data_IF_571530911081
#
_entry.id   IF_571530911081
#
_cell.length_a   1.000
_cell.length_b   1.000
_cell.length_c   1.000
_cell.angle_alpha   90.00
_cell.angle_beta   90.00
_cell.angle_gamma   90.00
#
_symmetry.space_group_name_H-M   'P 1'
#
loop_
_entity.id
_entity.type
_entity.pdbx_description
1 polymer ?
#
# COMPACT_ATOMS: atom_id res chain seq x y z
N UNK A 1 -4.36 4.22 -26.17
CA UNK A 1 -3.37 3.43 -25.40
C UNK A 1 -3.96 3.91 -24.52
N UNK A 2 -4.09 3.35 -23.14
CA UNK A 2 -4.56 3.92 -22.11
C UNK A 2 -3.31 3.80 -20.34
N UNK A 3 -3.21 4.76 -20.13
CA UNK A 3 -2.07 4.81 -18.97
C UNK A 3 -2.13 4.16 -17.76
N UNK A 4 -1.24 2.91 -17.06
CA UNK A 4 -1.44 2.30 -15.97
C UNK A 4 -0.24 2.34 -15.70
N UNK A 5 -0.08 2.51 -13.83
CA UNK A 5 0.61 1.90 -13.28
C UNK A 5 0.76 0.96 -12.31
N UNK A 6 2.26 0.28 -12.38
CA UNK A 6 2.30 -1.25 -11.63
C UNK A 6 3.46 -1.39 -10.46
N UNK A 7 3.32 -2.09 -9.34
CA UNK A 7 4.40 -2.22 -8.25
C UNK A 7 5.05 -3.09 -8.70
N UNK A 8 6.58 -3.15 -8.57
CA UNK A 8 6.98 -4.75 -8.54
C UNK A 8 7.86 -4.68 -7.14
N UNK A 9 7.89 -5.88 -6.88
CA UNK A 9 8.04 -6.12 -5.40
C UNK A 9 8.63 -7.62 -5.52
N UNK A 10 9.65 -7.78 -4.84
CA UNK A 10 10.68 -9.11 -4.87
C UNK A 10 11.96 -9.47 -3.71
N UNK A 11 12.49 -9.93 -3.00
CA UNK A 11 13.34 -9.91 -2.26
C UNK A 11 13.88 -11.54 -2.51
N UNK A 12 13.93 -12.33 -3.20
CA UNK A 12 14.65 -14.13 -3.51
C UNK A 12 15.09 -13.72 -4.80
N UNK A 13 16.52 -14.10 -4.71
CA UNK A 13 17.25 -14.57 -5.87
C UNK A 13 17.60 -13.14 -6.10
N UNK A 14 18.31 -13.30 -8.06
CA UNK A 14 18.62 -11.91 -8.71
C UNK A 14 17.68 -10.97 -9.00
N UNK A 15 16.68 -10.55 -7.84
CA UNK A 15 15.62 -9.60 -8.04
C UNK A 15 15.84 -8.26 -9.18
N UNK A 16 17.13 -7.63 -8.93
CA UNK A 16 17.18 -6.65 -9.91
C UNK A 16 16.81 -7.41 -11.08
N UNK A 17 17.62 -8.37 -11.99
CA UNK A 17 17.69 -8.88 -13.30
C UNK A 17 16.00 -9.72 -13.38
N UNK A 18 15.41 -10.26 -12.49
CA UNK A 18 14.32 -10.24 -12.52
C UNK A 18 13.16 -9.15 -12.97
N UNK A 19 13.14 -8.30 -12.14
CA UNK A 19 12.17 -6.64 -12.38
C UNK A 19 12.77 -6.37 -13.78
N UNK A 20 14.31 -6.49 -14.56
CA UNK A 20 14.57 -6.13 -15.95
C UNK A 20 13.57 -7.30 -17.02
N UNK A 21 13.95 -8.27 -16.72
CA UNK A 21 13.41 -9.80 -17.69
C UNK A 21 11.64 -9.39 -17.34
N UNK A 22 10.91 -9.23 -16.18
CA UNK A 22 9.52 -8.96 -16.22
C UNK A 22 9.48 -7.87 -17.28
N UNK A 23 9.81 -6.65 -17.04
CA UNK A 23 9.72 -5.31 -18.03
C UNK A 23 9.84 -5.77 -19.45
N UNK A 24 10.87 -6.14 -19.72
CA UNK A 24 11.18 -6.53 -21.38
C UNK A 24 10.23 -7.79 -21.71
N UNK A 25 9.68 -8.77 -21.29
CA UNK A 25 8.48 -9.25 -21.71
C UNK A 25 7.26 -8.72 -21.80
N UNK A 26 6.84 -7.81 -20.59
CA UNK A 26 5.68 -6.80 -21.11
C UNK A 26 5.83 -6.15 -21.98
N UNK A 27 7.01 -5.65 -22.62
CA UNK A 27 6.89 -4.63 -23.44
C UNK A 27 7.45 -5.40 -24.82
N UNK A 28 7.74 -6.55 -25.17
CA UNK A 28 7.79 -7.18 -25.97
C UNK A 28 6.06 -7.33 -26.65
N UNK A 29 5.19 -7.67 -25.63
CA UNK A 29 3.94 -7.58 -26.24
C UNK A 29 3.20 -6.25 -26.72
N UNK A 30 3.14 -6.59 -27.71
CA UNK A 30 2.45 -5.51 -28.62
C UNK A 30 1.96 -4.09 -28.69
N UNK A 31 0.61 -4.64 -27.18
CA UNK A 31 -0.30 -4.21 -26.99
C UNK A 31 0.14 -3.43 -25.78
N UNK A 32 1.13 -3.46 -24.84
CA UNK A 32 1.78 -3.04 -23.87
C UNK A 32 3.37 -2.54 -24.15
N UNK A 33 3.40 -1.28 -23.60
CA UNK A 33 4.86 -0.41 -24.00
C UNK A 33 4.98 0.11 -22.58
N UNK A 34 6.16 -0.22 -21.77
CA UNK A 34 6.89 0.13 -20.53
C UNK A 34 7.05 1.63 -20.83
N UNK A 35 6.66 2.38 -20.69
CA UNK A 35 7.37 3.74 -20.85
C UNK A 35 7.93 4.38 -19.76
N UNK A 36 8.20 3.63 -18.68
CA UNK A 36 9.01 4.68 -17.79
C UNK A 36 9.07 3.80 -16.18
N UNK A 37 10.30 3.63 -15.68
CA UNK A 37 10.11 2.95 -14.61
C UNK A 37 10.89 4.14 -13.74
N UNK A 38 10.44 3.71 -12.21
CA UNK A 38 11.38 4.59 -11.53
C UNK A 38 12.98 4.06 -10.48
N UNK A 39 13.37 4.47 -10.06
CA UNK A 39 14.82 3.41 -9.17
C UNK A 39 14.16 2.20 -8.54
N UNK A 40 14.67 0.73 -8.15
CA UNK A 40 14.62 -0.09 -7.45
C UNK A 40 15.01 0.22 -5.76
N UNK A 41 13.96 0.97 -5.16
CA UNK A 41 14.21 1.27 -3.61
C UNK A 41 14.45 -0.19 -2.89
N UNK A 42 15.38 -0.23 -1.76
CA UNK A 42 14.99 -1.47 -0.73
C UNK A 42 14.53 -0.85 0.42
N UNK A 43 13.65 -1.93 1.20
CA UNK A 43 12.64 -1.80 2.14
C UNK A 43 12.84 -2.80 3.24
N UNK A 44 12.12 -2.44 4.11
CA UNK A 44 12.19 -3.45 5.16
C UNK A 44 11.00 -4.35 4.98
N UNK A 45 10.55 -5.64 5.08
CA UNK A 45 9.88 -6.49 5.08
C UNK A 45 8.90 -6.44 5.65
N UNK A 46 7.50 -6.29 5.33
CA UNK A 46 6.02 -6.62 5.89
C UNK A 46 5.69 -7.36 6.41
N UNK A 47 5.48 -7.35 7.65
CA UNK A 47 5.34 -9.30 8.44
C UNK A 47 6.33 -9.72 8.65
N UNK A 48 6.02 -11.31 9.61
CA UNK A 48 6.93 -11.94 9.89
C UNK A 48 7.51 -13.35 9.41
N UNK A 49 7.57 -12.96 7.94
CA UNK A 49 7.48 -13.93 7.19
C UNK A 49 9.04 -14.84 6.66
N UNK A 50 9.70 -13.36 6.79
CA UNK A 50 11.00 -13.30 6.29
C UNK A 50 11.63 -11.92 6.37
N UNK A 51 13.11 -11.92 7.00
CA UNK A 51 13.82 -10.96 7.50
C UNK A 51 14.66 -10.33 6.46
N UNK A 52 13.99 -10.59 5.41
CA UNK A 52 15.09 -10.12 4.00
C UNK A 52 14.73 -9.28 3.11
N UNK A 53 15.40 -8.24 3.13
CA UNK A 53 15.32 -6.65 2.76
C UNK A 53 14.14 -7.14 1.06
N UNK A 54 13.93 -6.32 0.45
CA UNK A 54 12.95 -6.26 -0.22
C UNK A 54 13.65 -5.33 -1.65
N UNK A 55 13.64 -5.82 -2.72
CA UNK A 55 13.49 -4.75 -3.59
C UNK A 55 11.17 -4.23 -4.23
N UNK A 56 11.90 -3.11 -4.42
CA UNK A 56 10.47 -2.33 -4.50
C UNK A 56 11.14 -1.66 -5.65
N UNK A 57 9.45 -1.29 -6.60
CA UNK A 57 10.16 -0.50 -7.96
C UNK A 57 8.15 0.50 -8.38
N UNK A 58 7.96 1.21 -9.27
CA UNK A 58 7.28 1.54 -9.85
C UNK A 58 7.36 1.50 -11.31
N UNK A 59 6.23 1.19 -12.13
CA UNK A 59 6.19 0.90 -14.01
C UNK A 59 5.55 2.13 -14.10
N UNK A 60 5.70 3.20 -15.18
CA UNK A 60 4.60 3.56 -16.06
C UNK A 60 4.09 2.42 -17.43
N UNK A 61 3.03 1.71 -17.56
CA UNK A 61 2.70 1.21 -19.12
C UNK A 61 2.14 2.43 -19.65
N UNK A 62 1.88 2.08 -20.92
CA UNK A 62 0.72 2.14 -21.87
C UNK A 62 0.17 1.18 -22.39
N UNK A 63 -0.81 0.74 -22.53
CA UNK A 63 -1.33 0.14 -22.78
C UNK A 63 -2.71 -0.17 -23.68
N UNK A 64 -3.34 -1.11 -24.37
CA UNK A 64 -4.21 -1.85 -25.18
C UNK A 64 -5.29 -2.35 -24.71
N UNK A 65 -4.75 -3.32 -23.76
CA UNK A 65 -5.46 -4.46 -23.03
C UNK A 65 -6.50 -3.72 -22.12
N UNK A 66 -7.83 -4.93 -21.49
CA UNK A 66 -8.35 -4.49 -21.15
C UNK A 66 -7.39 -4.63 -19.49
N UNK A 67 -8.29 -4.29 -18.17
CA UNK A 67 -8.14 -4.39 -17.18
C UNK A 67 -7.88 -5.43 -16.41
N UNK A 68 -8.69 -6.55 -16.53
CA UNK A 68 -8.67 -7.95 -16.49
C UNK A 68 -7.53 -8.46 -17.67
N UNK A 69 -7.61 -8.52 -18.73
CA UNK A 69 -6.54 -8.98 -19.63
C UNK A 69 -4.48 -8.55 -18.88
N UNK A 70 -4.64 -7.48 -18.98
CA UNK A 70 -3.45 -6.96 -18.23
C UNK A 70 -3.04 -7.99 -17.02
N UNK A 71 -4.32 -8.06 -16.18
CA UNK A 71 -3.87 -8.70 -14.82
C UNK A 71 -3.48 -10.40 -15.19
N UNK A 72 -3.92 -10.73 -16.47
CA UNK A 72 -3.29 -12.07 -16.58
C UNK A 72 -2.53 -12.45 -17.28
N UNK A 73 -2.03 -10.78 -17.83
CA UNK A 73 -0.18 -10.80 -18.56
C UNK A 73 0.58 -10.63 -17.20
N UNK A 74 0.36 -9.83 -15.93
CA UNK A 74 0.99 -9.73 -14.95
C UNK A 74 1.77 -11.10 -14.11
N UNK A 75 0.25 -11.35 -14.52
CA UNK A 75 0.33 -13.01 -13.73
C UNK A 75 1.05 -14.24 -14.37
N UNK A 76 0.88 -14.06 -15.62
CA UNK A 76 1.91 -14.37 -16.17
C UNK A 76 3.08 -14.82 -16.72
N UNK A 77 3.31 -13.16 -16.12
CA UNK A 77 4.64 -12.89 -16.40
C UNK A 77 5.51 -13.39 -15.08
N UNK A 78 5.09 -13.36 -13.95
CA UNK A 78 5.27 -13.76 -12.58
C UNK A 78 5.50 -15.31 -12.34
N UNK A 79 4.52 -16.01 -13.02
CA UNK A 79 4.62 -17.54 -13.13
C UNK A 79 5.84 -18.12 -13.76
N UNK A 80 6.10 -17.36 -15.09
CA UNK A 80 7.16 -17.22 -16.08
C UNK A 80 8.64 -16.97 -15.40
N UNK A 81 8.57 -16.07 -14.43
CA UNK A 81 9.85 -15.67 -13.83
C UNK A 81 9.46 -16.52 -12.27
N UNK A 82 9.36 -17.63 -12.34
CA UNK A 82 9.26 -18.78 -10.69
C UNK A 82 9.15 -17.81 -9.61
N UNK A 83 7.68 -16.85 -9.84
CA UNK A 83 6.77 -17.08 -8.61
C UNK A 83 6.40 -17.81 -8.18
N UNK A 84 6.83 -18.66 -6.97
CA UNK A 84 5.62 -19.92 -6.20
C UNK A 84 4.93 -19.29 -4.89
N UNK A 85 3.29 -19.13 -5.12
CA UNK A 85 2.63 -18.38 -4.12
C UNK A 85 2.82 -19.96 -2.96
N UNK A 86 3.17 -20.03 -2.05
CA UNK A 86 3.44 -20.98 -0.63
C UNK A 86 2.51 -20.50 0.31
N UNK A 87 2.84 -18.93 0.75
CA UNK A 87 2.26 -18.02 1.95
C UNK A 87 1.90 -16.56 1.96
N UNK A 88 0.73 -15.95 2.25
CA UNK A 88 0.43 -14.42 2.34
C UNK A 88 1.63 -13.69 2.44
N UNK A 89 2.36 -12.47 2.35
CA UNK A 89 3.43 -12.07 2.54
C UNK A 89 5.01 -12.77 2.83
N UNK A 90 5.12 -14.15 2.19
CA UNK A 90 6.47 -14.71 1.87
C UNK A 90 7.32 -13.95 1.22
N UNK A 91 8.44 -14.81 1.13
CA UNK A 91 9.57 -14.01 0.15
C UNK A 91 9.38 -14.62 -1.44
N UNK A 92 9.87 -13.76 -2.07
CA UNK A 92 8.89 -13.98 -3.52
C UNK A 92 9.73 -13.72 -4.36
N UNK A 93 10.33 -14.04 -5.70
CA UNK A 93 11.10 -13.74 -6.89
C UNK A 93 10.64 -12.47 -7.34
N UNK A 94 9.26 -12.15 -7.24
CA UNK A 94 8.54 -11.42 -8.38
C UNK A 94 7.00 -11.27 -7.89
N UNK A 95 6.32 -9.92 -7.84
CA UNK A 95 5.61 -9.49 -7.41
C UNK A 95 4.74 -8.36 -8.16
N UNK A 96 3.98 -8.12 -8.98
CA UNK A 96 3.22 -7.38 -9.82
C UNK A 96 2.12 -6.73 -9.41
N UNK A 97 1.95 -5.87 -8.72
CA UNK A 97 0.39 -5.42 -8.44
C UNK A 97 -0.16 -4.43 -9.33
N UNK A 98 -1.08 -4.39 -10.01
CA UNK A 98 -1.89 -3.42 -11.19
C UNK A 98 -2.12 -1.65 -10.03
N UNK A 99 -1.91 -0.67 -9.78
CA UNK A 99 -2.12 0.03 -8.79
C UNK A 99 -2.96 0.99 -9.26
N UNK A 100 -3.35 1.19 -10.65
CA UNK A 100 -3.65 2.76 -11.56
C UNK A 100 -4.19 1.84 -12.57
N UNK A 101 -5.27 2.61 -13.61
CA UNK A 101 -5.99 2.28 -14.78
C UNK A 101 -6.54 3.22 -14.86
N UNK A 102 -5.61 4.80 -15.96
CA UNK A 102 -6.14 5.46 -15.52
C UNK A 102 -7.12 6.20 -14.59
N UNK A 103 -8.30 7.02 -15.01
CA UNK A 103 -9.30 7.27 -13.50
C UNK A 103 -10.61 6.43 -13.72
N UNK A 104 -9.98 4.95 -13.94
CA UNK A 104 -11.21 3.41 -13.22
C UNK A 104 -11.20 3.49 -11.92
N UNK A 105 -12.20 3.09 -11.62
CA UNK A 105 -12.80 2.31 -10.12
C UNK A 105 -13.24 1.36 -10.52
N UNK A 106 -12.83 0.24 -10.09
CA UNK A 106 -12.84 -0.80 -10.75
C UNK A 106 -12.96 -1.95 -9.36
N UNK A 107 -14.62 -2.62 -9.03
CA UNK A 107 -14.35 -3.55 -7.77
C UNK A 107 -15.25 -4.63 -8.73
N UNK A 108 -14.23 -5.71 -9.10
CA UNK A 108 -14.45 -7.37 -9.56
C UNK A 108 -14.30 -8.02 -8.29
N UNK A 109 -14.91 -9.74 -8.46
CA UNK A 109 -14.73 -10.32 -7.90
C UNK A 109 -12.91 -10.49 -7.95
N UNK A 110 -11.83 -10.50 -8.62
CA UNK A 110 -10.68 -11.05 -9.03
C UNK A 110 -9.80 -9.89 -9.36
N UNK A 111 -10.26 -8.26 -9.39
CA UNK A 111 -9.60 -7.55 -9.53
C UNK A 111 -10.20 -5.85 -8.86
N UNK A 112 -9.50 -5.62 -8.22
CA UNK A 112 -10.17 -3.74 -7.31
C UNK A 112 -9.00 -3.09 -8.12
N UNK A 113 -9.38 -2.05 -8.66
CA UNK A 113 -8.56 -0.75 -8.86
C UNK A 113 -9.06 0.31 -8.56
N UNK A 114 -8.55 1.04 -8.35
CA UNK A 114 -7.05 1.63 -7.42
C UNK A 114 -6.75 0.53 -6.97
N UNK A 115 -5.36 -0.02 -6.88
CA UNK A 115 -4.92 -1.04 -5.56
C UNK A 115 -5.35 -0.61 -4.20
N UNK A 116 -6.54 -1.55 -3.40
CA UNK A 116 -6.86 -1.52 -2.44
C UNK A 116 -5.69 -0.45 -1.48
N UNK A 117 -4.88 -0.49 -1.32
CA UNK A 117 -3.58 -0.79 -0.83
C UNK A 117 -2.88 0.64 -1.13
N UNK A 118 -2.57 0.55 -2.25
CA UNK A 118 -1.88 1.71 -2.94
C UNK A 118 -1.34 3.18 -2.26
N UNK A 119 -2.45 3.63 -1.68
CA UNK A 119 -2.81 5.15 -0.71
C UNK A 119 -1.79 5.18 0.33
N UNK A 120 -1.40 4.16 1.18
CA UNK A 120 -0.83 4.36 2.56
C UNK A 120 0.23 3.24 2.71
N UNK A 121 1.20 2.60 1.25
CA UNK A 121 2.37 1.86 1.44
C UNK A 121 3.21 2.57 1.44
N UNK A 122 4.24 3.06 1.65
CA UNK A 122 5.64 3.47 1.59
C UNK A 122 6.53 3.24 0.43
N UNK A 123 6.49 2.15 0.09
CA UNK A 123 7.40 0.95 -0.86
C UNK A 123 6.74 1.06 -2.31
N UNK A 124 4.95 1.60 -2.05
CA UNK A 124 4.22 1.61 -3.32
C UNK A 124 4.78 3.33 -3.61
N UNK A 125 4.21 3.90 -2.94
CA UNK A 125 4.48 5.20 -3.21
C UNK A 125 5.77 6.60 -3.63
N UNK A 126 6.81 5.79 -2.51
CA UNK A 126 8.03 6.18 -2.75
C UNK A 126 8.33 5.94 -4.51
N UNK A 127 8.29 5.21 -4.81
CA UNK A 127 8.55 5.10 -6.03
C UNK A 127 7.49 5.56 -7.40
N UNK A 128 6.25 5.45 -7.10
CA UNK A 128 5.67 6.04 -7.65
C UNK A 128 5.30 7.44 -8.02
N UNK A 129 5.59 8.39 -6.92
CA UNK A 129 6.06 9.72 -6.58
C UNK A 129 7.33 9.81 -7.98
N UNK A 130 8.29 9.41 -7.93
CA UNK A 130 9.24 9.54 -8.85
C UNK A 130 9.11 9.15 -10.40
N UNK A 131 7.93 8.59 -10.94
CA UNK A 131 7.21 8.74 -12.20
C UNK A 131 6.15 9.44 -12.41
N UNK A 132 5.42 9.89 -11.46
CA UNK A 132 4.03 9.51 -11.57
C UNK A 132 3.45 10.44 -10.22
N UNK A 133 4.18 11.77 -10.01
CA UNK A 133 3.96 12.85 -8.69
C UNK A 133 2.11 12.94 -8.86
N UNK A 134 1.82 13.55 -9.82
CA UNK A 134 0.74 14.79 -10.12
C UNK A 134 -1.04 13.87 -10.38
N UNK A 135 -0.33 12.20 -10.53
CA UNK A 135 -1.49 12.10 -10.64
C UNK A 135 -2.78 11.68 -9.89
N UNK A 136 -3.74 12.14 -9.90
CA UNK A 136 -5.34 12.35 -9.07
C UNK A 136 -5.46 10.82 -8.97
N UNK A 137 -5.66 10.30 -7.98
CA UNK A 137 -6.14 8.96 -7.03
C UNK A 137 -7.35 8.85 -7.61
N UNK A 138 -8.05 7.81 -8.47
CA UNK A 138 -9.81 7.99 -8.58
C UNK A 138 -10.95 8.15 -7.46
N UNK A 139 -10.38 7.38 -6.31
CA UNK A 139 -11.13 7.36 -5.32
C UNK A 139 -11.11 8.33 -4.11
N UNK A 140 -9.85 8.38 -3.83
CA UNK A 140 -8.80 9.35 -2.86
C UNK A 140 -8.92 10.82 -3.41
N UNK A 141 -9.11 11.26 -4.66
CA UNK A 141 -9.18 12.33 -4.90
C UNK A 141 -8.17 13.37 -4.64
N UNK A 142 -6.78 13.12 -4.89
CA UNK A 142 -5.32 13.68 -4.47
C UNK A 142 -4.37 12.90 -5.11
N UNK A 143 -2.99 13.90 -5.20
CA UNK A 143 -2.09 13.55 -6.03
C UNK A 143 -1.60 12.36 -5.36
N UNK A 144 -0.80 11.82 -6.09
CA UNK A 144 0.18 10.49 -5.47
C UNK A 144 0.95 11.15 -4.91
N UNK A 145 1.62 12.37 -4.78
CA UNK A 145 2.78 13.34 -3.96
C UNK A 145 2.17 13.14 -2.93
N UNK A 146 1.06 14.06 -2.92
CA UNK A 146 0.35 14.48 -1.80
C UNK A 146 -0.01 13.11 -0.58
N UNK A 147 -0.31 12.07 -1.22
CA UNK A 147 -0.25 10.75 -0.37
C UNK A 147 1.16 10.51 0.41
N UNK A 148 1.88 10.27 -0.41
CA UNK A 148 3.25 10.29 0.23
C UNK A 148 3.72 10.93 1.13
N UNK A 149 3.48 12.82 0.64
CA UNK A 149 4.26 13.79 2.12
C UNK A 149 3.71 13.33 3.30
N UNK A 150 2.08 12.56 3.33
CA UNK A 150 1.23 13.31 4.47
C UNK A 150 2.06 11.69 5.42
N UNK A 151 2.96 10.80 4.64
CA UNK A 151 3.18 9.60 5.39
C UNK A 151 4.63 9.96 5.83
N UNK A 152 5.41 11.11 5.30
CA UNK A 152 6.68 11.24 5.58
C UNK A 152 6.39 13.37 6.68
N UNK A 153 5.41 13.44 7.46
CA UNK A 153 4.96 14.17 8.50
C UNK A 153 5.73 13.61 9.65
N UNK A 154 6.42 14.64 10.36
CA UNK A 154 6.62 14.17 11.97
C UNK A 154 6.41 14.91 12.67
N UNK A 155 5.71 14.32 14.12
CA UNK A 155 5.68 13.32 14.87
C UNK A 155 4.60 12.33 13.68
N UNK A 156 4.75 10.87 13.63
CA UNK A 156 3.63 10.62 12.66
C UNK A 156 2.60 10.23 13.78
N UNK A 157 1.61 10.86 13.90
CA UNK A 157 0.80 10.63 14.91
C UNK A 157 -0.34 9.17 13.98
N UNK A 158 -0.55 8.07 14.99
CA UNK A 158 -1.79 7.39 14.67
C UNK A 158 -2.80 7.09 15.79
N UNK A 159 -4.04 7.74 15.88
CA UNK A 159 -4.92 7.38 16.34
C UNK A 159 -5.67 6.01 16.93
N UNK A 160 -6.37 5.65 17.50
CA UNK A 160 -7.18 4.33 18.06
C UNK A 160 -8.32 5.31 18.25
N UNK A 161 -9.61 4.46 17.32
CA UNK A 161 -10.90 5.00 17.18
C UNK A 161 -12.06 3.75 17.38
N UNK A 162 -12.73 3.42 18.02
CA UNK A 162 -14.19 2.17 17.74
C UNK A 162 -13.41 1.07 18.97
N UNK A 163 -12.60 1.53 19.76
CA UNK A 163 -12.38 0.48 20.77
C UNK A 163 -12.78 1.12 22.02
N UNK A 164 -13.05 0.49 22.85
CA UNK A 164 -13.05 0.64 24.60
C UNK A 164 -11.96 1.17 24.62
N UNK A 165 -11.82 2.20 25.88
CA UNK A 165 -10.58 3.13 26.15
C UNK A 165 -9.33 2.15 26.74
N UNK A 166 -9.76 0.98 27.56
CA UNK A 166 -9.08 0.22 28.14
C UNK A 166 -8.48 -0.53 27.34
N UNK A 167 -9.18 -0.71 26.44
CA UNK A 167 -8.63 -2.09 25.05
C UNK A 167 -8.05 -1.01 24.40
N UNK A 168 -7.75 0.24 23.90
CA UNK A 168 -7.41 0.88 23.23
C UNK A 168 -6.02 1.71 23.51
N UNK A 169 -5.86 1.28 25.15
CA UNK A 169 -4.45 1.75 25.91
C UNK A 169 -3.85 0.20 25.66
N UNK A 170 -4.27 -0.82 26.42
CA UNK A 170 -3.41 -1.99 26.34
C UNK A 170 -2.94 -2.60 24.70
N UNK A 171 -3.43 -2.01 23.92
CA UNK A 171 -2.93 -1.67 22.34
C UNK A 171 -1.95 -0.85 22.19
N UNK A 172 -1.96 0.41 22.79
CA UNK A 172 -1.01 0.95 22.30
C UNK A 172 -0.02 0.81 23.16
N UNK A 173 0.15 0.27 24.45
CA UNK A 173 0.97 -0.32 25.27
C UNK A 173 1.84 -1.62 24.27
N UNK A 174 1.06 -2.23 23.60
CA UNK A 174 1.92 -3.37 22.54
C UNK A 174 2.67 -2.72 21.93
N UNK A 175 2.21 -1.43 20.58
CA UNK A 175 2.91 -0.98 19.93
C UNK A 175 3.61 -0.16 19.84
N UNK A 176 3.91 0.99 21.08
CA UNK A 176 4.80 1.74 21.50
C UNK A 176 6.25 1.42 21.13
N UNK A 177 6.36 0.14 22.21
CA UNK A 177 7.52 -0.26 22.26
C UNK A 177 8.04 -0.86 20.49
N UNK A 178 7.17 -0.99 19.85
CA UNK A 178 7.37 -1.36 18.53
C UNK A 178 8.03 -0.57 17.04
N UNK A 179 7.25 0.60 17.23
CA UNK A 179 6.94 2.13 17.13
C UNK A 179 7.42 3.46 17.64
N UNK A 180 8.71 3.51 18.17
CA UNK A 180 9.09 4.61 19.40
C UNK A 180 8.66 5.80 18.37
N UNK A 181 9.18 5.78 17.40
CA UNK A 181 8.66 7.17 16.69
C UNK A 181 7.23 7.87 16.47
N UNK A 182 6.78 6.91 16.79
CA UNK A 182 4.92 7.16 16.15
C UNK A 182 4.13 7.42 17.82
N UNK A 183 3.42 8.56 17.36
CA UNK A 183 2.67 9.00 18.72
C UNK A 183 1.52 8.77 18.79
N UNK A 184 1.00 8.00 19.33
CA UNK A 184 -0.42 6.97 19.39
C UNK A 184 -1.21 7.94 20.53
N UNK A 185 -2.54 7.98 19.65
CA UNK A 185 -3.65 8.18 20.82
C UNK A 185 -4.83 7.97 20.65
N UNK A 186 -5.50 8.16 22.05
CA UNK A 186 -7.22 7.27 21.83
C UNK A 186 -8.16 7.78 21.54
N UNK A 187 -9.10 8.27 20.38
CA UNK A 187 -10.40 8.93 20.40
C UNK A 187 -11.55 8.17 20.55
N UNK A 188 -12.21 8.79 22.07
CA UNK A 188 -13.13 8.53 21.65
C UNK A 188 -14.56 9.00 20.80
N UNK A 189 -15.31 7.88 19.96
CA UNK A 189 -16.15 8.36 19.23
C UNK A 189 -17.45 8.32 20.41
N UNK A 190 -18.39 9.61 20.19
CA UNK A 190 -19.42 10.28 20.82
C UNK A 190 -20.66 9.27 20.07
N UNK A 191 -20.45 8.84 19.18
CA UNK A 191 -21.90 8.27 18.70
C UNK A 191 -21.78 6.73 18.83
N UNK A 192 -23.12 6.44 19.47
CA UNK A 192 -23.67 5.20 19.86
C UNK A 192 -24.03 4.79 18.23
N UNK A 193 -23.65 4.51 17.15
CA UNK A 193 -23.46 3.34 15.99
C UNK A 193 -22.06 2.71 15.64
N UNK A 194 -22.11 1.43 15.85
CA UNK A 194 -21.34 0.63 14.85
C UNK A 194 -20.19 1.92 13.99
N UNK A 195 -19.02 2.63 14.73
CA UNK A 195 -17.92 3.03 13.70
C UNK A 195 -16.75 1.57 13.89
N UNK A 196 -16.21 1.86 12.66
CA UNK A 196 -14.86 1.04 12.48
C UNK A 196 -14.33 1.26 13.34
N UNK A 197 -13.31 -0.01 13.63
CA UNK A 197 -12.52 -0.19 15.09
C UNK A 197 -11.32 0.38 15.03
N UNK A 198 -10.36 0.96 13.99
CA UNK A 198 -9.47 1.08 14.14
C UNK A 198 -9.11 2.69 13.03
N UNK A 199 -8.31 3.89 12.92
CA UNK A 199 -8.38 4.96 12.18
C UNK A 199 -6.98 5.33 12.74
N UNK A 200 -5.93 5.22 11.55
CA UNK A 200 -4.91 5.93 11.44
C UNK A 200 -4.56 7.40 11.24
N UNK A 201 -5.26 8.39 12.13
CA UNK A 201 -5.08 9.49 12.01
C UNK A 201 -3.67 10.34 11.70
N UNK A 202 -3.46 10.60 10.76
CA UNK A 202 -2.16 11.30 10.41
C UNK A 202 -2.69 13.35 10.12
N UNK A 203 -2.72 13.57 11.10
CA UNK A 203 -2.81 15.11 11.47
C UNK A 203 -3.18 15.49 13.28
N UNK A 204 -2.90 16.62 13.60
CA UNK A 204 -3.23 17.50 14.44
C UNK A 204 -4.44 17.46 15.77
N UNK A 205 -4.10 16.65 16.75
CA UNK A 205 -5.18 16.29 17.44
C UNK A 205 -6.59 17.62 17.66
N UNK A 206 -7.17 18.21 17.28
CA UNK A 206 -8.22 18.95 17.77
C UNK A 206 -9.28 18.00 18.34
N UNK A 207 -9.97 17.74 19.34
CA UNK A 207 -10.90 16.95 19.94
C UNK A 207 -11.85 17.18 19.54
N UNK A 208 -12.21 18.29 19.13
CA UNK A 208 -13.45 18.72 18.35
C UNK A 208 -14.22 17.99 16.95
N UNK A 209 -13.24 17.33 16.29
CA UNK A 209 -13.63 17.22 15.18
C UNK A 209 -14.25 15.36 15.29
N UNK A 210 -15.60 15.41 14.99
CA UNK A 210 -16.23 14.07 14.61
C UNK A 210 -15.66 13.22 13.37
N UNK A 211 -16.03 11.71 14.04
CA UNK A 211 -15.34 10.97 12.77
C UNK A 211 -15.88 10.83 11.42
N UNK A 212 -16.72 11.28 11.39
CA UNK A 212 -17.80 11.45 10.28
C UNK A 212 -16.80 12.66 9.46
N UNK A 213 -16.80 13.74 10.40
CA UNK A 213 -16.19 15.42 9.74
C UNK A 213 -14.44 14.98 9.25
N UNK A 214 -13.82 13.95 9.20
CA UNK A 214 -12.57 13.89 9.08
C UNK A 214 -12.49 13.62 7.33
N UNK A 215 -11.49 13.68 7.02
CA UNK A 215 -11.11 13.81 5.45
C UNK A 215 -10.92 11.60 5.38
N UNK A 216 -11.91 10.94 4.62
CA UNK A 216 -11.97 9.45 4.28
C UNK A 216 -10.59 9.16 4.05
N UNK A 217 -9.22 10.05 3.94
CA UNK A 217 -8.32 9.98 3.70
C UNK A 217 -6.75 9.49 4.54
N UNK A 218 -6.83 9.60 6.16
CA UNK A 218 -6.48 8.80 7.21
C UNK A 218 -7.27 7.75 7.68
N UNK A 219 -8.45 7.21 7.18
CA UNK A 219 -9.19 6.09 7.29
C UNK A 219 -8.73 4.92 7.10
N UNK A 220 -8.04 3.94 7.81
CA UNK A 220 -7.78 2.24 7.47
C UNK A 220 -8.91 1.76 8.23
N UNK A 221 -9.80 0.80 7.38
CA UNK A 221 -10.65 0.12 8.29
C UNK A 221 -10.11 -1.02 8.37
N UNK A 222 -9.58 -1.17 9.57
CA UNK A 222 -9.22 -2.49 10.17
C UNK A 222 -10.29 -3.26 10.72
N UNK A 223 -11.79 -3.56 10.84
CA UNK A 223 -12.53 -3.84 11.66
C UNK A 223 -11.95 -5.58 11.25
N UNK A 224 -11.74 -5.97 10.22
CA UNK A 224 -12.00 -7.50 10.15
C UNK A 224 -10.36 -7.66 11.08
N UNK A 225 -9.82 -7.19 11.38
CA UNK A 225 -8.14 -6.95 12.23
C UNK A 225 -8.56 -6.94 13.67
N UNK A 226 -10.02 -6.60 14.67
CA UNK A 226 -10.26 -6.50 15.75
C UNK A 226 -9.63 -6.83 16.54
N UNK A 227 -9.44 -8.96 16.33
CA UNK A 227 -9.09 -9.72 17.41
C UNK A 227 -7.12 -9.92 17.19
N UNK A 228 -7.09 -9.36 15.81
CA UNK A 228 -5.37 -9.78 15.37
C UNK A 228 -4.50 -8.24 15.51
N UNK A 229 -3.61 -7.86 16.51
CA UNK A 229 -3.00 -7.17 16.44
C UNK A 229 -1.49 -6.68 15.61
N UNK A 230 -1.64 -7.97 15.16
CA UNK A 230 -0.10 -8.36 14.32
C UNK A 230 -0.93 -7.86 12.91
N UNK A 231 -1.81 -7.73 12.34
CA UNK A 231 -2.51 -6.87 11.24
C UNK A 231 -2.46 -5.26 11.21
N UNK A 232 -2.60 -5.01 12.27
CA UNK A 232 -1.75 -3.54 12.79
C UNK A 232 -0.66 -3.48 12.19
N UNK A 233 -0.02 -4.01 13.35
CA UNK A 233 1.46 -3.80 13.10
C UNK A 233 1.85 -3.92 11.63
N UNK A 234 1.70 -4.61 11.29
CA UNK A 234 1.90 -5.00 9.80
C UNK A 234 1.48 -3.40 8.22
N UNK A 235 0.35 -2.85 8.91
CA UNK A 235 -0.38 -2.11 8.24
C UNK A 235 0.39 -0.41 8.54
N UNK A 236 1.01 -0.72 9.67
CA UNK A 236 2.06 0.31 10.26
C UNK A 236 3.34 -0.04 9.94
N UNK A 237 3.69 -1.03 9.68
CA UNK A 237 5.20 -1.20 8.81
C UNK A 237 4.93 -1.04 7.83
N UNK A 238 3.79 -1.48 6.98
CA UNK A 238 3.85 -0.92 5.61
C UNK A 238 3.67 0.62 5.14
N UNK A 239 3.69 1.40 6.15
CA UNK A 239 2.79 3.09 6.48
C UNK A 239 4.33 3.62 6.78
N UNK A 240 4.66 3.30 7.81
CA UNK A 240 5.97 3.81 8.22
C UNK A 240 7.35 3.69 7.61
N UNK A 241 7.97 2.30 6.97
CA UNK A 241 9.14 1.66 6.10
C UNK A 241 9.99 2.34 6.77
N UNK A 242 10.19 1.72 7.72
CA UNK A 242 11.59 2.62 8.34
C UNK A 242 12.84 1.80 7.91
N UNK A 243 13.74 3.13 7.03
CA UNK A 243 14.97 3.20 6.85
C UNK A 243 15.50 4.66 7.30
#
# INVERSE_FOLDING_TARGET
MTDCYIALGGNQGNVRETFDLALQRLDADPRISVVKTSHWIETTPVGSHTDDVFLNGAAQLSVELAPEELLRELQSVEADLGRVRHVRWGARTLDLDLLLYDQLVLEADELIIPHPACWYRRFVLDPLVEIAPDIIHPVKQISISALQQRLLKRPFNFSITGLPRDESTALIEQLQPRFPEVEFSCWESSAGHADPTLIAWLGADDAKTRFEDLPLLPRIDASASRQDTEQIIWLLQSALDFR
#
